data_IF_528744865609
#
_entry.id   IF_528744865609
#
_cell.length_a   1.000
_cell.length_b   1.000
_cell.length_c   1.000
_cell.angle_alpha   90.00
_cell.angle_beta   90.00
_cell.angle_gamma   90.00
#
_symmetry.space_group_name_H-M   'P 1'
#
loop_
_entity.id
_entity.type
_entity.pdbx_description
1 polymer ?
#
# COMPACT_ATOMS: atom_id res chain seq x y z
N UNK A 1 6.16 -19.47 -35.32
CA UNK A 1 7.23 -18.45 -34.79
C UNK A 1 6.29 -17.32 -33.94
N UNK A 2 4.97 -17.31 -34.00
CA UNK A 2 3.79 -16.32 -33.88
C UNK A 2 4.31 -16.55 -32.55
N UNK A 3 3.92 -17.85 -31.99
CA UNK A 3 3.40 -18.69 -30.74
C UNK A 3 4.31 -18.52 -29.46
N UNK A 4 5.37 -18.44 -30.03
CA UNK A 4 6.12 -18.61 -29.00
C UNK A 4 6.85 -16.81 -28.28
N UNK A 5 6.21 -15.69 -29.07
CA UNK A 5 5.63 -14.57 -27.99
C UNK A 5 4.63 -14.24 -27.28
N UNK A 6 3.51 -14.84 -27.72
CA UNK A 6 2.40 -14.87 -27.15
C UNK A 6 2.37 -15.61 -25.60
N UNK A 7 3.44 -16.57 -25.41
CA UNK A 7 3.57 -17.15 -24.02
C UNK A 7 4.56 -16.72 -23.48
N UNK A 8 5.29 -15.84 -23.59
CA UNK A 8 6.17 -15.16 -22.97
C UNK A 8 5.54 -13.96 -22.13
N UNK A 9 4.14 -13.53 -22.32
CA UNK A 9 4.03 -12.30 -22.06
C UNK A 9 2.20 -12.72 -21.02
N UNK A 10 2.36 -13.73 -20.46
CA UNK A 10 1.10 -14.44 -19.81
C UNK A 10 1.17 -14.42 -18.56
N UNK A 11 1.19 -13.52 -17.79
CA UNK A 11 1.23 -13.54 -16.23
C UNK A 11 0.71 -14.49 -15.68
N UNK A 12 1.18 -14.51 -14.15
CA UNK A 12 0.89 -15.58 -13.19
C UNK A 12 0.05 -15.28 -12.05
N UNK A 13 -0.98 -15.84 -12.31
CA UNK A 13 -2.23 -15.30 -10.91
C UNK A 13 -1.84 -16.11 -9.93
N UNK A 14 -0.58 -16.33 -9.75
CA UNK A 14 0.09 -17.44 -7.99
C UNK A 14 0.43 -15.77 -6.76
N UNK A 15 -0.76 -16.50 -5.80
CA UNK A 15 -1.14 -15.27 -4.84
C UNK A 15 0.04 -15.85 -4.23
N UNK A 16 0.76 -17.06 -3.16
CA UNK A 16 1.19 -18.00 -2.84
C UNK A 16 2.58 -17.86 -3.14
N UNK A 17 3.35 -16.31 -4.04
CA UNK A 17 4.87 -16.23 -3.78
C UNK A 17 4.78 -15.10 -3.51
N UNK A 18 6.69 -14.73 -3.67
CA UNK A 18 6.88 -13.33 -3.28
C UNK A 18 6.50 -12.36 -3.86
N UNK A 19 5.98 -11.43 -3.15
CA UNK A 19 5.87 -10.05 -3.98
C UNK A 19 6.17 -9.05 -3.98
N UNK A 20 6.20 -7.68 -4.90
CA UNK A 20 6.83 -6.80 -3.94
C UNK A 20 5.74 -5.25 -4.69
N UNK A 21 5.96 -4.44 -3.79
CA UNK A 21 5.63 -3.46 -4.25
C UNK A 21 6.73 -2.29 -4.92
N UNK A 22 5.46 -2.01 -6.23
CA UNK A 22 6.55 -1.06 -6.56
C UNK A 22 5.69 0.53 -7.31
N UNK A 23 6.67 1.47 -7.14
CA UNK A 23 6.25 2.89 -7.44
C UNK A 23 6.91 3.29 -8.58
N UNK A 24 6.84 3.45 -10.03
CA UNK A 24 6.98 3.58 -10.91
C UNK A 24 6.64 5.51 -11.23
N UNK A 25 8.11 6.16 -11.87
CA UNK A 25 7.91 7.06 -11.96
C UNK A 25 8.84 7.67 -13.76
N UNK A 26 8.66 8.23 -14.00
CA UNK A 26 9.53 8.63 -15.13
C UNK A 26 10.71 9.43 -14.59
N UNK A 27 11.60 9.28 -15.35
CA UNK A 27 12.91 9.65 -15.19
C UNK A 27 13.20 11.18 -14.83
N UNK A 28 13.90 11.46 -13.78
CA UNK A 28 13.81 12.99 -13.18
C UNK A 28 12.51 13.52 -12.91
N UNK A 29 11.62 12.89 -12.99
CA UNK A 29 10.15 13.57 -12.49
C UNK A 29 10.13 13.30 -10.90
N UNK A 30 10.89 12.96 -10.22
CA UNK A 30 10.93 12.53 -8.48
C UNK A 30 12.13 12.78 -8.42
N UNK A 31 12.24 13.49 -6.79
CA UNK A 31 13.68 13.65 -6.55
C UNK A 31 13.83 11.93 -5.88
N UNK A 32 14.50 10.98 -6.24
CA UNK A 32 14.73 9.54 -5.83
C UNK A 32 14.97 9.67 -4.35
N UNK A 33 16.53 10.58 -3.91
CA UNK A 33 16.49 10.62 -2.65
C UNK A 33 15.44 10.61 -1.47
N UNK A 34 14.87 11.60 -1.71
CA UNK A 34 13.95 12.29 -1.12
C UNK A 34 12.48 11.06 -1.14
N UNK A 35 12.50 10.53 -2.52
CA UNK A 35 11.48 9.49 -2.03
C UNK A 35 11.92 7.87 -1.53
N UNK A 36 12.56 7.44 -1.51
CA UNK A 36 13.68 6.67 -0.68
C UNK A 36 13.96 7.16 0.75
N UNK A 37 14.08 8.84 0.97
CA UNK A 37 14.13 8.61 2.45
C UNK A 37 12.59 8.48 3.15
N UNK A 38 11.60 9.09 2.56
CA UNK A 38 10.50 9.17 3.08
C UNK A 38 9.97 7.66 3.12
N UNK A 39 10.17 6.56 2.17
CA UNK A 39 9.91 5.44 2.27
C UNK A 39 10.55 4.94 2.91
N UNK A 40 11.43 4.79 3.48
CA UNK A 40 12.22 4.12 4.58
C UNK A 40 11.93 4.89 6.10
N UNK A 41 11.37 6.05 6.21
CA UNK A 41 10.96 6.81 7.29
C UNK A 41 9.48 6.13 7.38
N UNK A 42 8.56 5.93 6.35
CA UNK A 42 7.08 5.12 6.44
C UNK A 42 7.58 3.84 7.22
N UNK A 43 8.09 3.01 6.38
CA UNK A 43 8.50 1.82 6.50
C UNK A 43 9.10 1.81 7.97
N UNK A 44 9.72 2.33 9.11
CA UNK A 44 10.50 2.18 10.20
C UNK A 44 9.31 2.45 11.15
N UNK A 45 8.23 3.76 10.72
CA UNK A 45 7.41 3.89 11.77
C UNK A 45 6.51 3.04 11.79
N UNK A 46 5.96 2.54 10.55
CA UNK A 46 4.66 1.93 10.51
C UNK A 46 4.81 0.40 10.49
N UNK A 47 6.11 -0.22 10.64
CA UNK A 47 6.02 -1.91 10.68
C UNK A 47 7.08 -2.07 11.51
N UNK A 48 7.11 -1.60 12.95
CA UNK A 48 8.54 -1.67 13.54
C UNK A 48 9.01 -3.11 13.91
N UNK A 49 8.61 -4.28 13.54
CA UNK A 49 8.96 -5.78 13.43
C UNK A 49 9.35 -5.96 12.20
N UNK A 50 9.50 -5.84 10.81
CA UNK A 50 9.90 -5.51 9.91
C UNK A 50 11.18 -4.89 9.21
N UNK A 51 11.59 -5.88 8.28
CA UNK A 51 13.35 -5.04 7.74
C UNK A 51 12.29 -4.91 6.67
N UNK A 52 12.20 -4.14 6.14
CA UNK A 52 11.85 -4.05 3.92
C UNK A 52 13.25 -3.65 3.72
N UNK A 53 13.51 -4.25 2.38
CA UNK A 53 14.30 -3.83 1.33
C UNK A 53 13.78 -3.13 0.40
N UNK A 54 14.40 -1.97 0.20
CA UNK A 54 14.30 -1.10 -0.69
C UNK A 54 15.26 -0.86 -1.79
N UNK A 55 15.01 -0.74 -2.71
CA UNK A 55 15.96 -0.89 -3.96
C UNK A 55 15.33 0.07 -5.27
N UNK A 56 16.35 0.56 -6.14
CA UNK A 56 16.04 1.60 -7.64
C UNK A 56 16.13 0.86 -8.76
N UNK A 57 15.47 0.55 -9.50
CA UNK A 57 15.85 -0.03 -10.93
C UNK A 57 15.62 0.87 -12.19
N UNK A 58 16.57 1.25 -12.94
CA UNK A 58 16.75 2.06 -13.45
C UNK A 58 16.01 1.18 -15.19
N UNK A 59 15.16 1.68 -15.68
CA UNK A 59 14.32 1.28 -17.02
C UNK A 59 14.62 2.30 -18.22
N UNK A 60 13.87 2.15 -18.90
CA UNK A 60 14.00 2.58 -20.65
C UNK A 60 12.85 3.93 -20.29
N UNK A 61 13.82 5.12 -19.47
CA UNK A 61 12.40 6.17 -19.40
C UNK A 61 11.64 6.54 -18.02
N UNK A 62 11.52 5.07 -17.92
CA UNK A 62 10.57 4.95 -16.38
C UNK A 62 11.30 4.45 -15.36
N UNK A 63 11.89 5.12 -14.06
CA UNK A 63 12.55 4.42 -13.06
C UNK A 63 11.81 3.59 -12.09
N UNK A 64 11.90 2.42 -11.25
CA UNK A 64 11.16 1.67 -10.31
C UNK A 64 11.81 1.82 -8.94
N UNK A 65 11.06 2.28 -8.04
CA UNK A 65 11.49 1.86 -6.84
C UNK A 65 10.58 0.47 -6.37
N UNK A 66 11.52 0.00 -5.54
CA UNK A 66 11.04 -1.54 -5.11
C UNK A 66 10.88 -1.35 -3.99
N UNK A 67 10.12 -2.09 -3.05
CA UNK A 67 9.69 -2.45 -2.28
C UNK A 67 9.39 -3.79 -1.71
N UNK A 68 10.59 -4.84 -1.14
CA UNK A 68 10.44 -6.15 -0.76
C UNK A 68 10.51 -6.68 0.33
N UNK A 69 10.31 -7.97 0.57
CA UNK A 69 10.41 -9.19 1.26
C UNK A 69 8.68 -9.25 1.99
N UNK A 70 8.19 -8.95 0.78
CA UNK A 70 6.30 -9.67 0.96
C UNK A 70 6.75 -11.27 0.45
N UNK A 71 6.06 -12.22 1.22
CA UNK A 71 6.08 -13.83 1.39
C UNK A 71 5.04 -13.95 0.61
N UNK A 72 3.77 -13.56 0.29
CA UNK A 72 2.35 -13.73 -0.43
C UNK A 72 1.73 -12.32 -0.88
N UNK A 73 0.99 -12.39 -1.53
CA UNK A 73 0.24 -10.96 -2.47
C UNK A 73 -0.66 -10.48 -0.87
N UNK A 74 -1.37 -11.45 -0.02
CA UNK A 74 -2.29 -10.81 1.22
C UNK A 74 -0.75 -9.92 2.19
N UNK A 75 0.48 -10.18 2.21
CA UNK A 75 1.35 -9.58 2.44
C UNK A 75 1.01 -8.04 1.97
N UNK A 76 1.83 -8.25 0.83
CA UNK A 76 1.93 -6.80 -0.10
C UNK A 76 0.61 -5.86 -0.52
N UNK A 77 -0.63 -6.97 -0.24
CA UNK A 77 -1.53 -5.90 -0.34
C UNK A 77 -2.16 -4.96 0.60
N UNK A 78 -1.79 -5.79 2.21
CA UNK A 78 -1.86 -4.70 3.37
C UNK A 78 -1.09 -3.57 3.63
N UNK A 79 0.03 -3.84 3.17
CA UNK A 79 1.30 -2.73 2.99
C UNK A 79 0.74 -1.88 2.13
N UNK A 80 0.54 -2.08 0.82
CA UNK A 80 -0.21 -0.83 0.06
C UNK A 80 -1.44 -0.06 0.07
N UNK A 81 -2.66 -0.99 1.15
CA UNK A 81 -3.45 -0.58 1.72
C UNK A 81 -3.13 0.35 2.67
N UNK A 82 -2.32 -0.22 3.63
CA UNK A 82 -2.03 0.90 4.93
C UNK A 82 -1.14 2.18 4.26
N UNK A 83 -0.22 1.87 3.48
CA UNK A 83 0.60 3.11 2.68
C UNK A 83 -0.40 3.80 1.93
N UNK A 84 -1.51 3.95 1.11
CA UNK A 84 -2.50 4.57 0.41
C UNK A 84 -3.49 5.48 1.39
N UNK A 85 -3.82 4.68 2.39
CA UNK A 85 -4.44 5.38 3.68
C UNK A 85 -3.90 6.29 4.42
N UNK A 86 -2.63 6.65 4.74
CA UNK A 86 -1.59 7.36 5.15
C UNK A 86 -1.59 8.52 4.46
N UNK A 87 -2.35 9.64 4.89
CA UNK A 87 -2.55 10.84 4.72
C UNK A 87 -1.05 11.25 4.13
N UNK A 88 -0.19 11.25 4.81
CA UNK A 88 1.06 12.13 4.77
C UNK A 88 1.56 11.21 3.17
N UNK A 89 1.31 9.91 3.35
CA UNK A 89 2.30 9.21 2.25
C UNK A 89 1.40 9.02 0.75
N UNK A 90 -0.08 9.07 0.91
CA UNK A 90 -0.62 9.31 -0.27
C UNK A 90 -0.38 10.60 -0.85
N UNK A 91 -0.18 11.58 -0.21
CA UNK A 91 -0.31 13.14 -0.74
C UNK A 91 1.17 13.09 -1.21
N UNK A 92 2.69 12.54 -0.81
CA UNK A 92 3.82 12.18 -1.33
C UNK A 92 3.86 11.75 -2.58
N UNK A 93 2.61 10.24 -2.63
CA UNK A 93 2.64 9.17 -3.91
C UNK A 93 1.75 10.09 -5.12
N UNK A 94 1.28 10.92 -5.00
CA UNK A 94 0.37 11.37 -5.69
C UNK A 94 1.13 11.93 -6.94
N UNK A 95 0.43 11.22 -8.69
CA UNK A 95 0.44 11.04 -9.16
C UNK A 95 1.50 9.78 -10.02
N UNK A 96 2.29 9.18 -9.15
CA UNK A 96 3.20 7.58 -9.07
C UNK A 96 2.42 6.91 -9.58
N UNK A 97 2.71 5.87 -9.90
CA UNK A 97 1.93 4.53 -10.38
C UNK A 97 2.65 3.79 -9.32
N UNK A 98 1.43 3.43 -8.19
CA UNK A 98 2.01 2.60 -7.45
C UNK A 98 1.25 1.27 -7.26
N UNK A 99 2.22 -0.20 -7.50
CA UNK A 99 1.13 -1.12 -7.27
C UNK A 99 2.15 -2.60 -7.01
N UNK A 100 1.62 -3.39 -6.61
CA UNK A 100 2.02 -4.68 -6.15
C UNK A 100 2.11 -6.06 -7.63
N UNK A 101 3.19 -6.59 -7.39
CA UNK A 101 3.00 -7.52 -8.76
C UNK A 101 4.31 -8.63 -8.17
N UNK A 102 4.14 -10.11 -8.46
CA UNK A 102 4.75 -11.16 -8.01
C UNK A 102 6.06 -10.76 -8.84
N UNK A 103 7.41 -11.33 -7.64
CA UNK A 103 8.73 -11.37 -8.44
C UNK A 103 9.13 -12.06 -10.33
N UNK A 104 7.87 -12.97 -10.28
CA UNK A 104 8.09 -13.62 -11.60
C UNK A 104 7.39 -12.35 -12.98
N UNK A 105 5.60 -11.87 -12.65
CA UNK A 105 5.44 -10.74 -13.21
C UNK A 105 6.19 -9.91 -13.66
N UNK A 106 6.65 -9.62 -12.48
CA UNK A 106 7.94 -8.27 -12.17
C UNK A 106 9.21 -8.69 -13.42
N UNK A 107 9.57 -9.56 -13.63
CA UNK A 107 10.84 -10.14 -14.40
C UNK A 107 9.92 -9.72 -16.00
N UNK A 108 9.03 -10.35 -15.99
CA UNK A 108 7.64 -9.56 -17.27
C UNK A 108 8.16 -8.56 -17.82
N UNK A 109 7.51 -7.72 -16.89
CA UNK A 109 7.15 -6.45 -17.16
C UNK A 109 8.29 -5.56 -17.62
N UNK A 110 9.78 -6.40 -16.44
CA UNK A 110 10.95 -5.81 -17.12
C UNK A 110 11.51 -6.20 -18.00
N UNK A 111 10.66 -7.63 -19.23
CA UNK A 111 11.33 -7.68 -20.25
C UNK A 111 10.44 -7.21 -21.45
N UNK A 112 9.70 -6.38 -21.22
CA UNK A 112 8.74 -5.62 -22.17
C UNK A 112 7.06 -6.01 -22.09
N UNK A 113 7.03 -6.19 -21.23
CA UNK A 113 5.18 -6.53 -20.95
C UNK A 113 4.85 -5.08 -20.07
N UNK A 114 3.64 -4.51 -21.23
CA UNK A 114 3.34 -3.05 -20.70
C UNK A 114 2.84 -2.93 -19.34
N UNK A 115 2.59 -1.52 -19.11
CA UNK A 115 1.95 -1.57 -17.56
C UNK A 115 0.23 -1.50 -17.67
N UNK A 116 -0.26 -1.27 -19.27
CA UNK A 116 -1.49 -1.25 -19.31
C UNK A 116 -1.90 -2.82 -19.41
N UNK A 117 -1.00 -3.90 -19.90
CA UNK A 117 -1.36 -5.01 -19.86
C UNK A 117 -1.45 -5.86 -18.60
N UNK A 118 -0.37 -5.42 -17.78
CA UNK A 118 -0.37 -6.10 -16.23
C UNK A 118 -1.57 -5.75 -15.96
N UNK A 119 -1.98 -4.23 -16.03
CA UNK A 119 -3.20 -3.82 -14.78
C UNK A 119 -4.44 -4.32 -15.00
N UNK A 120 -4.34 -5.18 -16.25
CA UNK A 120 -5.39 -5.25 -16.83
C UNK A 120 -5.97 -6.96 -16.38
N UNK A 121 -4.50 -7.46 -16.64
CA UNK A 121 -4.50 -9.07 -16.17
C UNK A 121 -4.56 -8.72 -14.26
N UNK A 122 -4.13 -7.56 -13.87
CA UNK A 122 -4.38 -7.53 -12.27
C UNK A 122 -5.58 -7.26 -11.52
N UNK A 123 -6.53 -6.40 -12.51
CA UNK A 123 -8.12 -6.28 -12.43
C UNK A 123 -9.10 -7.40 -12.85
N UNK A 124 -8.29 -8.38 -13.28
CA UNK A 124 -9.18 -9.68 -13.72
C UNK A 124 -8.82 -10.87 -12.72
N UNK A 125 -8.04 -11.00 -12.37
CA UNK A 125 -7.06 -11.76 -11.10
C UNK A 125 -6.95 -11.85 -9.94
N UNK A 126 -6.96 -10.24 -9.01
CA UNK A 126 -7.04 -10.08 -8.28
C UNK A 126 -7.94 -9.03 -7.83
N UNK A 127 -8.50 -8.47 -6.62
CA UNK A 127 -9.00 -7.44 -5.68
C UNK A 127 -8.37 -6.19 -6.17
N UNK A 128 -9.35 -4.90 -6.67
CA UNK A 128 -9.29 -3.85 -7.51
C UNK A 128 -9.05 -3.07 -6.48
N UNK A 129 -8.41 -2.88 -5.17
CA UNK A 129 -8.25 -2.47 -4.18
C UNK A 129 -6.46 -1.89 -4.44
N UNK A 130 -6.09 -2.73 -4.87
CA UNK A 130 -4.65 -2.97 -5.59
C UNK A 130 -4.01 -2.23 -7.00
N UNK A 131 -5.02 -1.88 -7.68
CA UNK A 131 -5.02 -0.89 -9.07
C UNK A 131 -4.88 0.69 -8.35
N UNK A 132 -4.31 1.00 -7.41
CA UNK A 132 -4.78 3.00 -7.51
C UNK A 132 -4.15 3.40 -8.46
N UNK A 133 -4.45 3.24 -9.46
CA UNK A 133 -4.43 4.84 -10.39
C UNK A 133 -4.70 6.05 -9.57
N UNK A 134 -4.34 6.65 -9.34
CA UNK A 134 -4.36 7.95 -8.56
C UNK A 134 -4.50 8.56 -10.02
N UNK A 135 -5.69 8.43 -10.31
CA UNK A 135 -6.12 9.33 -11.07
C UNK A 135 -6.80 10.73 -11.36
N UNK A 136 -6.38 11.56 -11.34
CA UNK A 136 -6.38 13.21 -11.39
C UNK A 136 -7.53 13.45 -11.60
N UNK A 137 -8.76 12.65 -12.05
CA UNK A 137 -10.37 12.91 -12.18
C UNK A 137 -10.98 11.72 -11.88
N UNK A 138 -11.29 11.93 -10.24
CA UNK A 138 -12.32 12.12 -9.70
C UNK A 138 -12.84 12.75 -8.32
N UNK A 139 -13.76 13.55 -7.99
CA UNK A 139 -13.54 14.26 -6.79
C UNK A 139 -14.91 12.87 -5.98
N UNK A 140 -13.85 12.63 -5.08
CA UNK A 140 -14.72 11.22 -4.29
C UNK A 140 -16.10 12.03 -3.07
N UNK A 141 -17.23 12.01 -3.62
CA UNK A 141 -18.71 12.45 -3.24
C UNK A 141 -18.39 11.29 -1.62
N UNK A 142 -17.52 12.05 -0.61
CA UNK A 142 -18.11 11.99 0.43
C UNK A 142 -19.09 12.63 1.40
N UNK A 143 -20.59 12.27 0.54
CA UNK A 143 -21.59 12.26 1.33
C UNK A 143 -22.39 11.33 1.67
N UNK A 144 -22.22 10.73 2.91
CA UNK A 144 -23.00 10.28 4.47
C UNK A 144 -22.63 11.01 5.35
N UNK A 145 -23.28 11.44 6.03
CA UNK A 145 -22.85 11.72 7.33
C UNK A 145 -23.28 10.58 8.36
N UNK A 146 -22.79 9.62 9.02
CA UNK A 146 -22.66 9.03 9.55
C UNK A 146 -23.80 9.60 10.59
N UNK A 147 -24.50 9.34 11.26
CA UNK A 147 -24.63 9.86 12.76
C UNK A 147 -24.63 9.66 14.03
N UNK A 148 -23.55 10.21 14.43
CA UNK A 148 -22.80 10.50 15.73
C UNK A 148 -23.93 9.57 16.62
N UNK A 149 -23.42 8.66 17.46
CA UNK A 149 -24.36 8.19 18.50
C UNK A 149 -24.45 9.39 19.97
N UNK A 150 -25.62 9.60 20.06
CA UNK A 150 -26.59 10.59 21.00
C UNK A 150 -25.44 9.90 22.81
N UNK A 151 -25.04 10.89 23.35
CA UNK A 151 -24.41 11.14 24.63
C UNK A 151 -24.79 9.70 25.74
N UNK A 152 -24.93 9.08 26.72
CA UNK A 152 -24.99 8.23 27.15
C UNK A 152 -25.18 9.23 28.54
N UNK A 153 -26.33 9.56 29.23
CA UNK A 153 -26.31 10.07 30.55
C UNK A 153 -25.53 9.65 31.69
N UNK A 154 -24.85 10.31 31.93
CA UNK A 154 -23.92 9.21 32.96
C UNK A 154 -24.80 9.34 34.17
N UNK A 155 -25.16 8.22 34.99
CA UNK A 155 -25.85 8.19 36.19
C UNK A 155 -24.90 8.50 37.01
N UNK A 156 -25.34 9.41 37.53
CA UNK A 156 -24.81 9.78 39.17
C UNK A 156 -24.41 8.70 40.12
N UNK A 157 -23.41 8.02 40.51
CA UNK A 157 -23.21 7.57 41.25
C UNK A 157 -22.98 8.01 42.92
N UNK A 158 -24.21 7.52 43.73
CA UNK A 158 -24.17 8.11 44.77
C UNK A 158 -22.91 7.94 45.79
N UNK A 159 -22.36 9.07 46.39
CA UNK A 159 -21.44 8.70 46.94
C UNK A 159 -21.70 8.22 48.21
N UNK A 160 -21.38 7.19 48.85
CA UNK A 160 -21.62 5.91 50.12
C UNK A 160 -20.50 7.01 50.97
N UNK A 161 -20.47 7.57 52.09
CA UNK A 161 -20.14 8.05 53.26
C UNK A 161 -19.01 6.67 53.63
N UNK A 162 -18.16 6.74 53.68
CA UNK A 162 -17.30 6.12 54.55
C UNK A 162 -16.90 6.58 55.52
N UNK A 163 -17.69 6.21 56.98
CA UNK A 163 -17.51 5.86 58.24
C UNK A 163 -15.86 6.08 58.65
N UNK A 164 -14.95 7.01 59.27
CA UNK A 164 -13.40 6.61 60.12
C UNK A 164 -14.17 5.67 61.26
N UNK A 165 -13.59 4.29 61.32
CA UNK A 165 -13.62 3.27 62.31
C UNK A 165 -12.05 3.20 62.72
N UNK A 166 -11.57 4.64 64.04
CA UNK A 166 -10.70 4.32 64.42
C UNK A 166 -10.65 3.15 66.03
N UNK A 167 -9.23 2.26 65.23
CA UNK A 167 -9.03 1.50 66.62
C UNK A 167 -7.37 1.60 66.15
N UNK A 168 -7.14 1.82 68.21
CA UNK A 168 -6.12 2.05 68.58
C UNK A 168 -5.39 0.96 68.83
N UNK A 169 -4.38 0.36 68.23
CA UNK A 169 -3.70 -0.08 69.36
C UNK A 169 -1.98 -0.76 68.63
#
# INVERSE_FOLDING_TARGET
FINDRLHFFFCNPEKNTNFVFVIAYERDAVDENQLLYEMARYNFTAFTVRNFDISTEKGDGIDMMQVRTFLNYDEAYIYLHRLLNNDDMSYKLQGLKCFIISEENLKKLMKGLSFADYFDFYDEHFDRVGSLRISEDEPTSLDEPTELPEPVEEEELDEEEWEDDNYIF
#
